data_IF_421836962764
#
_entry.id   IF_421836962764
#
_cell.length_a   1.000
_cell.length_b   1.000
_cell.length_c   1.000
_cell.angle_alpha   90.00
_cell.angle_beta   90.00
_cell.angle_gamma   90.00
#
_symmetry.space_group_name_H-M   'P 1'
#
loop_
_entity.id
_entity.type
_entity.pdbx_description
1 polymer ?
#
# COMPACT_ATOMS: atom_id res chain seq x y z
N UNK A 1 86.34 26.72 11.04
CA UNK A 1 86.90 25.14 9.95
C UNK A 1 85.62 24.44 9.61
N UNK A 2 85.39 24.56 8.17
CA UNK A 2 85.61 23.46 7.28
C UNK A 2 84.84 22.29 8.33
N UNK A 3 83.69 21.58 8.06
CA UNK A 3 83.09 21.30 6.93
C UNK A 3 83.41 19.33 7.28
N UNK A 4 82.06 18.61 6.72
CA UNK A 4 81.63 17.77 5.34
C UNK A 4 80.50 16.83 6.30
N UNK A 5 79.83 16.66 4.78
CA UNK A 5 78.47 15.62 4.52
C UNK A 5 79.35 14.03 5.01
N UNK A 6 78.69 13.15 5.29
CA UNK A 6 78.05 12.13 4.19
C UNK A 6 77.37 10.93 4.98
N UNK A 7 76.43 11.46 4.80
CA UNK A 7 75.59 10.07 3.99
C UNK A 7 75.67 8.42 4.36
N UNK A 8 74.29 7.81 4.94
CA UNK A 8 74.14 6.50 5.16
C UNK A 8 72.48 6.38 5.15
N UNK A 9 71.63 5.62 4.35
CA UNK A 9 70.97 5.51 4.00
C UNK A 9 69.97 4.44 4.93
N UNK A 10 68.56 5.12 5.51
CA UNK A 10 67.11 4.00 4.98
C UNK A 10 67.10 3.00 6.13
N UNK A 11 65.62 1.98 6.19
CA UNK A 11 64.58 3.05 6.41
C UNK A 11 63.43 2.02 7.05
N UNK A 12 62.43 2.25 7.88
CA UNK A 12 61.07 2.08 8.31
C UNK A 12 59.94 2.82 9.02
N UNK A 13 58.90 2.17 8.33
CA UNK A 13 57.46 2.43 9.02
C UNK A 13 56.76 3.54 8.25
N UNK A 14 56.26 3.98 7.11
CA UNK A 14 55.18 4.30 6.79
C UNK A 14 53.53 3.75 8.03
N UNK A 15 52.98 4.33 8.51
CA UNK A 15 51.80 4.15 9.65
C UNK A 15 50.80 5.59 8.35
N UNK A 16 50.12 4.75 7.40
CA UNK A 16 49.19 5.16 6.51
C UNK A 16 47.62 4.53 7.78
N UNK A 17 47.32 5.66 8.33
CA UNK A 17 46.12 5.80 8.82
C UNK A 17 45.10 5.97 7.98
N UNK A 18 44.95 4.66 7.10
CA UNK A 18 43.26 4.73 6.53
C UNK A 18 41.98 4.69 7.66
N UNK A 19 41.45 6.05 7.59
CA UNK A 19 40.66 5.92 8.10
C UNK A 19 39.07 5.71 7.21
N UNK A 20 38.64 4.57 7.96
CA UNK A 20 37.46 4.06 6.90
C UNK A 20 36.30 5.08 7.23
N UNK A 21 36.25 5.84 5.75
CA UNK A 21 34.64 6.16 5.61
C UNK A 21 33.86 4.86 5.51
N UNK A 22 33.03 4.89 6.72
CA UNK A 22 31.69 4.25 6.65
C UNK A 22 30.56 4.87 5.71
N UNK A 23 30.88 4.13 4.71
CA UNK A 23 29.54 4.55 3.39
C UNK A 23 28.01 3.94 4.29
N UNK A 24 27.55 5.56 4.90
CA UNK A 24 26.08 5.09 5.55
C UNK A 24 25.52 5.10 4.30
N UNK A 25 25.70 4.36 3.43
CA UNK A 25 24.22 4.40 2.07
C UNK A 25 23.22 3.96 2.60
N UNK A 26 22.33 5.16 3.19
CA UNK A 26 21.15 5.15 3.47
C UNK A 26 20.50 4.92 1.93
N UNK A 27 20.01 4.07 1.53
CA UNK A 27 19.37 3.66 0.54
C UNK A 27 17.90 4.20 0.98
N UNK A 28 17.27 4.72 0.33
CA UNK A 28 15.99 5.58 0.83
C UNK A 28 14.99 4.30 0.48
N UNK A 29 14.40 3.89 1.21
CA UNK A 29 13.67 2.58 1.18
C UNK A 29 12.77 2.69 -0.17
N UNK A 30 12.58 1.49 -0.62
CA UNK A 30 11.74 1.70 -2.06
C UNK A 30 10.09 1.88 -1.33
N UNK A 31 9.48 2.72 -1.44
CA UNK A 31 8.31 2.86 -1.47
C UNK A 31 7.12 3.29 -2.63
N UNK A 32 5.88 2.36 -2.73
CA UNK A 32 5.55 3.30 -3.66
C UNK A 32 4.51 4.65 -3.51
N UNK A 33 3.92 5.62 -4.45
CA UNK A 33 3.75 6.93 -4.17
C UNK A 33 2.84 7.22 -3.19
N UNK A 34 1.95 6.30 -3.03
CA UNK A 34 0.94 6.21 -1.60
C UNK A 34 1.97 6.28 -0.09
N UNK A 35 2.78 5.53 0.06
CA UNK A 35 3.50 5.54 1.25
C UNK A 35 3.43 4.82 2.14
N UNK A 36 2.60 3.41 1.48
CA UNK A 36 1.72 2.85 2.70
C UNK A 36 1.96 0.98 2.28
N UNK A 37 1.42 0.88 0.44
CA UNK A 37 1.67 -0.55 0.07
C UNK A 37 2.93 -1.04 0.01
N UNK A 38 3.43 -2.01 0.41
CA UNK A 38 4.59 -2.72 0.64
C UNK A 38 5.52 -2.58 1.90
N UNK A 39 4.65 -1.67 2.62
CA UNK A 39 5.43 -1.43 3.97
C UNK A 39 5.18 -2.50 4.87
N UNK A 40 6.33 -3.11 5.84
CA UNK A 40 6.13 -4.05 6.83
C UNK A 40 4.89 -4.17 7.92
N UNK A 41 4.48 -5.01 8.58
CA UNK A 41 3.74 -4.85 9.64
C UNK A 41 4.42 -3.81 10.62
N UNK A 42 5.78 -4.17 11.22
CA UNK A 42 6.53 -3.07 11.81
C UNK A 42 6.96 -1.62 11.03
N UNK A 43 6.66 -1.21 10.26
CA UNK A 43 6.62 0.04 9.66
C UNK A 43 5.16 0.96 9.36
N UNK A 44 4.25 -0.12 9.20
CA UNK A 44 2.80 0.69 9.71
C UNK A 44 2.70 0.76 11.32
N UNK A 45 3.09 0.18 11.87
CA UNK A 45 3.13 -0.09 13.40
C UNK A 45 3.90 1.57 13.78
N UNK A 46 5.26 1.86 13.37
CA UNK A 46 5.83 3.12 13.58
C UNK A 46 5.39 4.43 13.10
N UNK A 47 4.52 4.05 11.79
CA UNK A 47 3.84 5.30 10.99
C UNK A 47 2.71 5.64 11.81
N UNK A 48 1.90 4.56 12.04
CA UNK A 48 0.62 4.95 12.79
C UNK A 48 0.13 4.58 14.03
N UNK A 49 1.33 4.47 15.12
CA UNK A 49 1.59 3.57 16.02
C UNK A 49 1.01 2.28 16.35
N UNK A 50 -0.29 1.72 17.15
CA UNK A 50 -0.44 0.17 17.96
C UNK A 50 -1.38 0.48 16.84
N UNK A 51 -1.64 -0.59 16.49
CA UNK A 51 -3.79 -1.27 16.24
C UNK A 51 -4.26 -0.73 17.26
N UNK A 52 -5.81 -0.52 16.82
CA UNK A 52 -7.49 -0.40 17.70
C UNK A 52 -7.63 -2.00 18.08
N UNK A 53 -7.40 -3.00 16.89
CA UNK A 53 -7.68 -4.09 16.80
C UNK A 53 -6.66 -4.48 16.01
N UNK A 54 -6.47 -6.03 16.23
CA UNK A 54 -6.59 -6.76 15.21
C UNK A 54 -7.63 -7.57 14.96
N UNK A 55 -7.60 -7.77 13.69
CA UNK A 55 -8.54 -8.48 12.64
C UNK A 55 -7.60 -9.77 11.41
N UNK A 56 -8.90 -10.86 11.46
CA UNK A 56 -8.45 -12.01 10.82
C UNK A 56 -10.09 -12.27 10.00
N UNK A 57 -9.46 -12.62 9.08
CA UNK A 57 -10.28 -13.58 7.96
C UNK A 57 -9.72 -14.31 7.16
N UNK A 58 -10.35 -15.55 7.60
CA UNK A 58 -10.63 -16.99 7.63
C UNK A 58 -11.11 -17.44 6.02
N UNK A 59 -10.84 -17.04 4.95
CA UNK A 59 -11.45 -17.90 3.86
C UNK A 59 -10.96 -19.59 3.04
N UNK A 60 -11.95 -20.24 3.32
CA UNK A 60 -12.96 -19.99 2.75
C UNK A 60 -14.21 -19.96 3.83
N UNK A 61 -13.45 -20.20 4.82
CA UNK A 61 -14.73 -20.20 6.03
C UNK A 61 -15.74 -19.26 6.26
N UNK A 62 -14.77 -17.93 6.21
CA UNK A 62 -15.87 -16.40 6.75
C UNK A 62 -15.97 -16.32 7.85
N UNK A 63 -14.36 -16.67 8.53
CA UNK A 63 -14.55 -17.15 10.26
C UNK A 63 -14.13 -15.59 9.84
N UNK A 64 -14.65 -14.49 10.72
CA UNK A 64 -13.97 -13.27 11.44
C UNK A 64 -14.16 -13.10 12.78
N UNK A 65 -12.90 -12.80 12.75
CA UNK A 65 -12.78 -12.41 14.48
C UNK A 65 -11.96 -10.89 14.46
N UNK A 66 -11.98 -10.18 16.00
CA UNK A 66 -11.85 -8.88 16.15
C UNK A 66 -11.37 -8.68 17.36
N UNK A 67 -9.90 -8.66 17.62
CA UNK A 67 -9.73 -8.82 19.08
C UNK A 67 -8.96 -7.23 19.57
N UNK A 68 -8.76 -7.36 20.68
CA UNK A 68 -7.39 -5.78 21.08
C UNK A 68 -6.17 -6.76 20.92
N UNK A 69 -5.16 -5.63 20.74
CA UNK A 69 -3.81 -6.47 20.24
C UNK A 69 -3.46 -7.26 21.34
N UNK A 70 -3.68 -7.40 22.61
CA UNK A 70 -3.33 -7.43 24.05
C UNK A 70 -4.22 -8.92 23.59
N UNK A 71 -4.97 -9.41 23.14
CA UNK A 71 -5.59 -10.52 22.80
C UNK A 71 -5.65 -11.59 21.62
N UNK A 72 -4.16 -10.96 21.00
CA UNK A 72 -3.71 -11.89 19.89
C UNK A 72 -3.42 -13.14 19.73
N UNK A 73 -2.91 -13.88 20.85
CA UNK A 73 -2.84 -15.24 21.20
C UNK A 73 -3.66 -15.93 21.35
N UNK A 74 -5.09 -15.12 21.92
CA UNK A 74 -6.30 -15.73 22.06
C UNK A 74 -6.90 -15.47 20.78
N UNK A 75 -6.76 -14.74 19.80
CA UNK A 75 -7.28 -14.46 18.23
C UNK A 75 -6.60 -16.42 17.76
N UNK A 76 -4.81 -16.39 17.48
CA UNK A 76 -4.37 -17.15 16.83
C UNK A 76 -4.82 -18.60 17.54
N UNK A 77 -4.98 -18.72 18.37
CA UNK A 77 -5.63 -20.31 19.56
C UNK A 77 -6.86 -20.42 18.49
N UNK A 78 -7.76 -19.96 17.89
CA UNK A 78 -8.93 -20.39 17.53
C UNK A 78 -8.96 -20.86 15.81
N UNK A 79 -7.65 -20.68 15.40
CA UNK A 79 -7.19 -21.02 13.60
C UNK A 79 -6.55 -22.42 14.39
N UNK A 80 -6.87 -23.07 13.20
CA UNK A 80 -5.60 -24.28 13.27
C UNK A 80 -4.68 -24.71 12.81
N UNK A 81 -4.40 -22.98 12.08
CA UNK A 81 -2.99 -23.02 11.32
C UNK A 81 -2.81 -21.63 11.65
N UNK A 82 -1.72 -21.32 10.43
CA UNK A 82 -0.73 -19.45 10.97
C UNK A 82 -2.30 -18.99 10.16
N UNK A 83 -3.16 -18.04 10.70
CA UNK A 83 -3.74 -17.00 9.61
C UNK A 83 -2.68 -15.57 9.84
N UNK A 84 -3.17 -14.77 8.69
CA UNK A 84 -3.10 -13.52 8.11
C UNK A 84 -3.61 -12.83 9.42
N UNK A 85 -3.01 -11.86 10.45
CA UNK A 85 -3.59 -10.67 11.23
C UNK A 85 -3.06 -9.56 10.42
N UNK A 86 -4.37 -9.13 10.51
CA UNK A 86 -4.63 -7.75 10.27
C UNK A 86 -4.57 -6.65 10.98
N UNK A 87 -4.37 -5.49 10.46
CA UNK A 87 -4.16 -4.32 11.72
C UNK A 87 -5.15 -3.45 11.10
N UNK A 88 -6.25 -2.53 12.30
CA UNK A 88 -7.51 -2.03 12.46
C UNK A 88 -7.06 -0.84 13.47
N UNK A 89 -7.34 0.20 12.38
CA UNK A 89 -6.60 1.67 13.14
C UNK A 89 -8.44 2.40 13.31
N UNK A 90 -8.39 3.27 14.67
CA UNK A 90 -9.31 4.69 14.14
C UNK A 90 -8.32 5.59 14.28
N UNK A 91 -8.39 6.56 12.75
CA UNK A 91 -7.63 7.79 12.86
C UNK A 91 -8.66 9.36 12.58
N UNK A 92 -7.97 9.79 13.20
CA UNK A 92 -8.30 10.91 12.68
C UNK A 92 -7.94 11.70 11.58
N UNK A 93 -8.05 12.10 10.81
CA UNK A 93 -7.73 12.65 9.36
C UNK A 93 -8.62 14.24 9.07
N UNK A 94 -7.64 15.22 9.16
CA UNK A 94 -7.95 16.58 8.53
C UNK A 94 -9.98 17.10 9.63
N UNK A 95 -9.80 16.14 10.85
CA UNK A 95 -10.84 16.43 11.47
C UNK A 95 -11.74 15.31 12.01
N UNK A 96 -11.73 15.02 10.94
CA UNK A 96 -12.48 13.56 10.38
C UNK A 96 -12.49 12.38 11.07
N UNK A 97 -13.15 11.39 11.54
CA UNK A 97 -12.93 10.23 11.74
C UNK A 97 -12.87 9.24 11.03
N UNK A 98 -11.79 8.37 10.43
CA UNK A 98 -11.21 7.52 9.31
C UNK A 98 -11.34 5.86 10.03
N UNK A 99 -11.81 5.02 9.70
CA UNK A 99 -10.92 3.51 9.70
C UNK A 99 -10.26 3.25 8.93
N UNK A 100 -9.15 2.55 9.19
CA UNK A 100 -8.21 2.14 8.49
C UNK A 100 -7.67 0.54 8.96
N UNK A 101 -7.92 0.09 7.62
CA UNK A 101 -7.58 -1.75 7.88
C UNK A 101 -6.75 -1.67 6.66
N UNK A 102 -5.30 -2.41 7.50
CA UNK A 102 -4.15 -2.65 6.40
C UNK A 102 -4.01 -4.19 6.70
N UNK A 103 -4.39 -4.89 5.08
CA UNK A 103 -4.31 -6.07 4.95
C UNK A 103 -2.87 -6.65 4.59
N UNK A 104 -2.52 -7.94 5.21
CA UNK A 104 -0.75 -7.98 4.86
C UNK A 104 -1.08 -9.42 3.93
N UNK A 105 0.08 -9.83 2.90
CA UNK A 105 0.09 -10.72 2.32
C UNK A 105 1.60 -11.22 2.72
N UNK A 106 1.86 -12.41 2.80
CA UNK A 106 2.98 -13.32 2.99
C UNK A 106 4.25 -13.17 1.95
N UNK A 107 5.25 -12.23 2.66
CA UNK A 107 6.22 -11.98 1.67
C UNK A 107 7.39 -13.11 1.45
N UNK A 108 8.27 -13.91 0.67
CA UNK A 108 9.36 -14.91 1.11
C UNK A 108 10.19 -15.12 0.52
N UNK A 109 10.44 -13.50 -0.43
CA UNK A 109 11.47 -13.43 -1.19
C UNK A 109 12.77 -13.90 -0.37
N UNK A 110 13.37 -13.64 0.20
CA UNK A 110 14.24 -13.62 1.22
C UNK A 110 14.93 -15.06 2.13
N UNK A 111 13.65 -16.01 1.64
CA UNK A 111 13.64 -17.00 2.92
C UNK A 111 13.10 -17.03 3.92
N UNK A 112 13.46 -15.54 4.20
CA UNK A 112 12.13 -15.05 5.46
C UNK A 112 11.07 -14.81 5.23
N UNK A 113 10.13 -15.11 6.21
CA UNK A 113 8.70 -14.56 6.45
C UNK A 113 8.49 -12.98 7.10
N UNK A 114 7.47 -12.27 5.73
CA UNK A 114 7.97 -11.31 6.12
C UNK A 114 6.43 -10.43 5.77
N UNK A 115 5.87 -9.90 6.76
CA UNK A 115 4.17 -9.30 6.17
C UNK A 115 3.93 -7.95 5.73
N UNK A 116 3.89 -8.20 4.14
CA UNK A 116 3.82 -6.42 3.90
C UNK A 116 2.25 -6.21 3.51
N UNK A 117 2.19 -5.01 3.17
CA UNK A 117 0.91 -4.42 2.84
C UNK A 117 0.52 -4.89 1.36
N UNK A 118 -0.54 -5.53 1.18
CA UNK A 118 -1.02 -5.47 0.18
C UNK A 118 -2.18 -4.97 -0.67
N UNK A 119 -2.72 -4.15 0.23
CA UNK A 119 -4.43 -3.73 0.21
C UNK A 119 -4.43 -2.64 1.35
N UNK A 120 -5.23 -1.66 1.25
CA UNK A 120 -5.59 -1.05 2.60
C UNK A 120 -7.27 -0.53 2.00
N UNK A 121 -8.06 -0.25 3.29
CA UNK A 121 -9.34 0.31 3.22
C UNK A 121 -9.09 1.35 4.03
N UNK A 122 -9.93 2.37 3.38
CA UNK A 122 -10.25 3.99 4.42
C UNK A 122 -11.89 3.96 4.25
N UNK A 123 -12.29 4.05 5.67
CA UNK A 123 -13.84 4.16 5.59
C UNK A 123 -14.26 5.11 6.79
N UNK A 124 -14.81 6.14 6.04
CA UNK A 124 -15.17 7.61 6.08
C UNK A 124 -16.46 7.60 7.23
N UNK A 125 -16.06 7.72 8.68
CA UNK A 125 -17.28 7.33 9.96
C UNK A 125 -17.99 8.27 10.25
N UNK A 126 -17.62 9.35 9.86
CA UNK A 126 -18.43 10.92 10.17
C UNK A 126 -19.87 10.92 8.90
N UNK A 127 -19.76 10.10 7.91
CA UNK A 127 -20.55 10.17 7.03
C UNK A 127 -19.74 10.42 5.29
N UNK A 128 -20.54 10.27 4.70
CA UNK A 128 -20.08 10.23 2.91
C UNK A 128 -19.17 11.45 3.01
N UNK A 129 -17.77 11.17 2.25
CA UNK A 129 -17.45 12.42 1.43
C UNK A 129 -17.28 12.78 0.06
N UNK A 130 -17.56 13.46 -0.43
CA UNK A 130 -17.74 13.99 -2.02
C UNK A 130 -16.54 13.60 -2.71
N UNK A 131 -16.36 13.15 -3.81
CA UNK A 131 -15.81 12.16 -4.58
C UNK A 131 -14.30 13.73 -4.68
N UNK A 132 -14.85 15.11 -5.20
CA UNK A 132 -13.51 16.15 -4.68
C UNK A 132 -13.02 16.18 -3.69
N UNK A 133 -13.45 16.04 -2.84
CA UNK A 133 -13.17 16.42 -1.03
C UNK A 133 -12.10 14.90 -0.54
N UNK A 134 -12.04 13.66 -1.40
CA UNK A 134 -11.46 12.72 -0.71
C UNK A 134 -9.46 12.78 -0.76
N UNK A 135 -8.92 13.43 -1.41
CA UNK A 135 -7.76 14.08 -1.74
C UNK A 135 -7.44 14.81 -0.39
N UNK A 136 -8.36 15.53 0.33
CA UNK A 136 -8.35 16.24 1.26
C UNK A 136 -8.30 15.20 2.84
N UNK A 137 -8.79 14.50 2.44
CA UNK A 137 -9.02 13.46 3.62
C UNK A 137 -7.63 12.27 3.47
N UNK A 138 -7.62 11.98 2.43
CA UNK A 138 -6.94 11.02 1.84
C UNK A 138 -5.75 11.72 0.78
N UNK A 139 -4.78 11.93 1.41
CA UNK A 139 -3.71 12.65 0.66
C UNK A 139 -2.90 11.61 0.07
N UNK A 140 -3.04 10.34 0.36
CA UNK A 140 -2.31 9.63 -0.71
C UNK A 140 -3.36 8.68 -2.10
N UNK A 141 -4.69 9.26 -1.91
CA UNK A 141 -5.34 9.38 -3.22
C UNK A 141 -4.65 10.51 -4.08
N UNK A 142 -3.66 10.33 -4.73
CA UNK A 142 -3.10 11.39 -5.73
C UNK A 142 -4.01 11.19 -7.21
N UNK A 143 -4.83 10.49 -7.55
CA UNK A 143 -5.50 10.66 -8.89
C UNK A 143 -6.53 11.37 -9.43
N UNK A 144 -6.25 12.49 -8.56
CA UNK A 144 -7.21 13.39 -8.30
C UNK A 144 -6.41 14.54 -8.81
N UNK A 145 -4.81 14.39 -9.15
CA UNK A 145 -4.10 15.63 -10.30
C UNK A 145 -3.11 14.64 -11.24
N UNK A 146 -3.43 13.55 -11.15
CA UNK A 146 -2.67 12.33 -12.35
C UNK A 146 -3.33 12.29 -13.51
N UNK A 147 -2.77 11.70 -14.57
CA UNK A 147 -3.30 11.02 -15.46
C UNK A 147 -3.70 9.47 -15.50
N UNK A 148 -4.36 9.35 -14.28
CA UNK A 148 -5.20 8.29 -14.19
C UNK A 148 -6.06 7.43 -14.89
N UNK A 149 -6.30 6.53 -15.78
CA UNK A 149 -7.22 5.72 -16.10
C UNK A 149 -8.17 5.43 -15.26
N UNK A 150 -9.63 5.81 -15.55
CA UNK A 150 -10.99 5.62 -14.45
C UNK A 150 -11.74 4.70 -15.71
N UNK A 151 -11.93 3.17 -14.13
CA UNK A 151 -12.77 2.34 -14.43
C UNK A 151 -13.78 2.40 -13.55
N UNK A 152 -15.23 2.15 -14.25
CA UNK A 152 -16.69 2.05 -13.29
C UNK A 152 -17.19 1.13 -13.58
N UNK A 153 -17.49 0.55 -12.72
CA UNK A 153 -18.13 -0.99 -12.05
C UNK A 153 -19.44 -0.71 -11.51
N UNK A 154 -20.20 -1.26 -11.67
CA UNK A 154 -21.35 -1.39 -11.20
C UNK A 154 -21.26 -2.82 -10.18
N UNK A 155 -21.25 -2.73 -8.42
CA UNK A 155 -21.03 -3.79 -7.83
C UNK A 155 -22.50 -4.52 -7.83
N UNK A 156 -23.06 -5.21 -8.65
CA UNK A 156 -24.56 -5.39 -8.51
C UNK A 156 -25.07 -6.66 -6.86
N UNK A 157 -24.05 -7.01 -6.27
CA UNK A 157 -24.72 -7.55 -5.17
C UNK A 157 -24.59 -6.19 -4.02
N UNK A 158 -24.06 -5.27 -3.87
CA UNK A 158 -24.10 -4.34 -3.02
C UNK A 158 -24.71 -3.11 -3.62
N UNK A 159 -25.05 -2.66 -4.82
CA UNK A 159 -25.90 -1.95 -5.47
C UNK A 159 -25.24 -0.47 -5.27
N UNK A 160 -24.16 -0.73 -5.20
CA UNK A 160 -23.12 0.87 -5.44
C UNK A 160 -22.23 0.81 -6.69
N UNK A 161 -21.59 1.69 -6.97
CA UNK A 161 -20.89 1.54 -8.28
C UNK A 161 -19.37 2.22 -7.45
N UNK A 162 -18.16 1.62 -8.00
CA UNK A 162 -16.87 1.40 -8.01
C UNK A 162 -16.26 2.13 -9.00
N UNK A 163 -15.42 2.58 -8.57
CA UNK A 163 -14.60 3.30 -9.81
C UNK A 163 -13.23 3.34 -9.44
N UNK A 164 -12.49 2.60 -10.07
CA UNK A 164 -10.98 2.46 -10.21
C UNK A 164 -9.88 3.03 -11.01
N UNK A 165 -9.49 3.60 -9.96
CA UNK A 165 -8.65 4.78 -10.53
C UNK A 165 -6.74 4.03 -10.79
N UNK A 166 -6.62 4.04 -12.12
CA UNK A 166 -5.51 3.28 -12.35
C UNK A 166 -4.44 4.18 -12.51
N UNK A 167 -3.22 4.06 -11.72
CA UNK A 167 -2.16 5.00 -12.43
C UNK A 167 -1.22 4.69 -13.33
N UNK A 168 -0.43 5.69 -14.07
CA UNK A 168 0.18 5.14 -15.47
C UNK A 168 1.59 4.79 -14.54
N UNK A 169 2.09 4.79 -13.54
CA UNK A 169 3.14 4.50 -12.66
C UNK A 169 3.51 3.00 -12.66
N UNK A 170 4.56 2.58 -13.79
CA UNK A 170 4.86 1.42 -12.87
C UNK A 170 5.97 0.89 -12.71
N UNK A 171 6.37 0.46 -11.77
CA UNK A 171 7.61 0.26 -11.30
C UNK A 171 8.12 -1.12 -10.59
N UNK A 172 9.15 -1.85 -9.96
CA UNK A 172 9.92 -2.63 -9.15
C UNK A 172 8.65 -3.65 -8.45
N UNK A 173 8.84 -2.31 -7.20
CA UNK A 173 7.81 -2.88 -6.09
C UNK A 173 6.42 -2.95 -6.78
N UNK A 174 6.03 -2.45 -7.85
CA UNK A 174 4.53 -2.81 -8.11
C UNK A 174 4.51 -3.95 -8.57
N UNK A 175 5.24 -4.37 -9.27
CA UNK A 175 5.28 -5.75 -10.11
C UNK A 175 5.30 -6.86 -9.16
N UNK A 176 6.30 -6.82 -8.21
CA UNK A 176 6.74 -7.47 -6.73
C UNK A 176 5.04 -7.85 -6.45
N UNK A 177 4.51 -6.46 -5.70
CA UNK A 177 3.25 -6.90 -4.93
C UNK A 177 2.10 -7.67 -5.52
N UNK A 178 2.33 -6.73 -7.20
CA UNK A 178 0.58 -7.49 -8.14
C UNK A 178 1.09 -8.92 -8.25
N UNK A 179 2.25 -9.34 -8.75
CA UNK A 179 2.95 -10.66 -9.41
C UNK A 179 2.63 -12.02 -8.07
N UNK A 180 2.76 -11.36 -6.44
CA UNK A 180 2.51 -12.11 -5.75
C UNK A 180 1.27 -12.40 -4.59
N UNK A 181 0.48 -10.99 -4.98
CA UNK A 181 -0.46 -11.00 -4.12
C UNK A 181 -2.01 -10.78 -4.57
N UNK A 182 -1.85 -10.52 -6.18
CA UNK A 182 -2.99 -10.29 -6.52
C UNK A 182 -3.29 -11.23 -7.98
N UNK A 183 -2.33 -11.35 -8.90
CA UNK A 183 -2.62 -12.43 -9.87
C UNK A 183 -1.44 -12.97 -10.13
N UNK A 184 -1.58 -14.32 -10.23
CA UNK A 184 -0.62 -15.16 -10.33
C UNK A 184 -0.08 -15.29 -11.91
N UNK A 185 -1.11 -14.90 -12.95
CA UNK A 185 -0.89 -14.58 -14.61
C UNK A 185 0.44 -13.58 -14.60
N UNK A 186 1.60 -14.23 -14.85
CA UNK A 186 3.13 -13.70 -15.57
C UNK A 186 2.57 -12.58 -16.58
N UNK A 187 1.77 -12.97 -17.35
CA UNK A 187 1.18 -11.90 -18.41
C UNK A 187 1.19 -10.90 -17.93
N UNK A 188 0.74 -10.05 -16.60
CA UNK A 188 0.41 -8.83 -15.84
C UNK A 188 1.72 -8.31 -15.96
N UNK A 189 1.90 -6.96 -16.78
CA UNK A 189 2.86 -6.73 -16.74
C UNK A 189 3.17 -4.85 -16.50
N UNK A 190 1.90 -4.71 -16.19
CA UNK A 190 1.50 -3.06 -16.19
C UNK A 190 0.79 -2.77 -14.91
N UNK A 191 1.41 -3.91 -13.87
CA UNK A 191 0.97 -3.14 -12.09
C UNK A 191 1.86 -1.96 -11.72
N UNK A 192 0.05 -1.72 -11.50
CA UNK A 192 0.67 0.06 -11.06
C UNK A 192 -0.50 0.50 -9.53
N UNK A 193 -0.14 1.71 -8.89
CA UNK A 193 -1.22 1.52 -7.73
C UNK A 193 -2.59 1.60 -7.80
N UNK A 194 -3.33 1.13 -7.72
CA UNK A 194 -4.98 1.95 -7.90
C UNK A 194 -5.58 2.26 -6.85
N UNK A 195 -6.65 2.78 -6.52
CA UNK A 195 -7.72 3.05 -6.27
C UNK A 195 -8.93 3.15 -6.43
N UNK A 196 -9.45 2.10 -5.65
CA UNK A 196 -10.79 1.58 -5.53
C UNK A 196 -11.83 2.77 -4.83
N UNK A 197 -12.58 3.57 -5.31
CA UNK A 197 -13.38 4.51 -4.45
C UNK A 197 -14.79 3.92 -4.95
N UNK A 198 -15.11 3.43 -3.82
CA UNK A 198 -16.62 2.78 -3.28
C UNK A 198 -17.56 4.22 -3.49
N UNK A 199 -18.86 3.96 -4.21
CA UNK A 199 -19.30 5.27 -3.82
C UNK A 199 -20.67 4.54 -3.02
N UNK A 200 -21.72 5.78 -2.44
CA UNK A 200 -22.73 5.74 -1.80
C UNK A 200 -23.80 4.76 -2.26
N UNK A 201 -24.76 3.59 -1.77
CA UNK A 201 -25.74 3.28 -2.65
C UNK A 201 -26.92 4.17 -3.07
N UNK A 202 -27.47 3.86 -3.98
CA UNK A 202 -28.42 4.86 -5.19
C UNK A 202 -27.29 6.04 -6.20
N UNK A 203 -26.05 6.18 -5.94
CA UNK A 203 -25.47 7.22 -6.64
C UNK A 203 -25.60 7.22 -8.26
N UNK A 204 -26.13 7.69 -8.69
CA UNK A 204 -26.21 7.71 -10.28
C UNK A 204 -24.74 7.48 -10.79
N UNK A 205 -25.11 6.30 -11.98
CA UNK A 205 -24.25 6.09 -13.09
C UNK A 205 -23.61 7.43 -13.84
N UNK A 206 -23.97 9.00 -14.13
CA UNK A 206 -23.08 9.51 -14.12
C UNK A 206 -22.72 10.12 -12.79
N UNK A 207 -21.46 9.83 -12.44
CA UNK A 207 -20.72 10.18 -11.66
C UNK A 207 -19.82 11.45 -11.40
N UNK A 208 -20.03 12.40 -10.74
CA UNK A 208 -19.04 13.62 -10.95
C UNK A 208 -18.43 13.97 -9.76
N UNK A 209 -17.74 15.06 -9.70
CA UNK A 209 -16.64 15.50 -8.29
C UNK A 209 -17.40 15.56 -6.79
N UNK A 210 -19.20 15.55 -7.05
CA UNK A 210 -20.08 15.66 -6.14
C UNK A 210 -20.47 14.36 -5.38
N UNK A 211 -19.74 13.16 -6.38
CA UNK A 211 -20.87 12.02 -5.97
C UNK A 211 -20.03 11.50 -4.43
N UNK A 212 -20.88 11.22 -3.74
CA UNK A 212 -20.79 10.53 -2.24
C UNK A 212 -19.84 9.41 -2.11
N UNK A 213 -18.86 9.30 -1.15
CA UNK A 213 -17.83 8.50 -1.03
C UNK A 213 -17.62 7.49 0.33
N UNK A 214 -18.54 6.20 0.21
CA UNK A 214 -18.19 5.94 1.57
C UNK A 214 -16.50 5.43 2.26
N UNK A 215 -15.67 4.70 1.11
CA UNK A 215 -14.72 3.95 1.32
C UNK A 215 -14.03 3.80 -0.35
N UNK A 216 -12.55 3.98 0.40
CA UNK A 216 -11.48 3.93 -0.60
C UNK A 216 -10.84 2.89 -0.07
N UNK A 217 -10.46 2.25 -1.61
CA UNK A 217 -9.53 0.59 -1.40
C UNK A 217 -8.16 1.08 -1.99
N UNK A 218 -6.66 0.99 -1.67
CA UNK A 218 -5.73 1.56 -1.97
C UNK A 218 -5.19 -0.16 -2.19
N UNK A 219 -4.78 -0.43 -3.60
CA UNK A 219 -4.19 -1.82 -3.92
C UNK A 219 -3.49 -1.17 -4.90
N UNK A 220 -2.58 -2.48 -5.32
CA UNK A 220 -1.76 -2.57 -6.54
C UNK A 220 -3.00 -3.39 -7.74
N UNK A 221 -3.24 -3.01 -9.09
CA UNK A 221 -3.61 -3.47 -10.90
C UNK A 221 -2.95 -3.18 -11.55
N UNK A 222 -3.44 -3.77 -12.60
CA UNK A 222 -3.07 -3.61 -13.91
C UNK A 222 -4.46 -3.62 -14.58
N UNK A 223 -3.96 -2.13 -15.72
CA UNK A 223 -5.31 -2.15 -16.50
C UNK A 223 -5.29 -3.47 -17.00
N UNK A 224 -4.50 -3.83 -17.66
CA UNK A 224 -4.95 -5.66 -18.45
C UNK A 224 -5.39 -6.51 -18.09
N UNK A 225 -5.61 -6.36 -16.61
CA UNK A 225 -6.25 -7.59 -15.71
C UNK A 225 -7.69 -6.99 -16.20
N UNK A 226 -8.08 -5.48 -15.25
CA UNK A 226 -9.28 -5.01 -15.67
C UNK A 226 -9.98 -5.20 -17.19
N UNK A 227 -9.22 -4.89 -17.87
CA UNK A 227 -10.01 -5.35 -19.27
C UNK A 227 -10.33 -6.70 -19.50
N UNK A 228 -9.60 -7.48 -18.85
CA UNK A 228 -9.64 -8.97 -19.19
C UNK A 228 -10.56 -9.35 -18.36
N UNK A 229 -11.40 -8.61 -17.65
CA UNK A 229 -11.99 -9.02 -16.61
C UNK A 229 -13.69 -8.57 -16.94
N UNK A 230 -13.47 -6.74 -17.60
CA UNK A 230 -14.19 -6.33 -18.17
C UNK A 230 -16.10 -7.17 -18.51
N UNK A 231 -15.51 -7.57 -19.24
CA UNK A 231 -17.03 -8.14 -20.38
C UNK A 231 -17.84 -8.67 -18.54
N UNK A 232 -16.84 -9.45 -18.05
CA UNK A 232 -17.85 -10.82 -17.14
C UNK A 232 -18.39 -9.16 -16.05
N UNK A 233 -17.80 -7.95 -15.63
CA UNK A 233 -18.29 -7.60 -14.76
C UNK A 233 -18.57 -5.91 -15.35
N UNK A 234 -19.12 -6.08 -16.61
CA UNK A 234 -19.66 -4.99 -16.98
C UNK A 234 -18.74 -3.64 -16.90
N UNK A 235 -17.49 -3.82 -16.27
CA UNK A 235 -16.59 -2.13 -16.28
C UNK A 235 -16.48 -1.38 -17.62
N UNK A 236 -16.11 -0.16 -17.63
CA UNK A 236 -16.10 0.48 -18.42
C UNK A 236 -15.57 1.64 -18.05
N UNK A 237 -14.52 1.59 -19.37
CA UNK A 237 -13.48 3.29 -18.69
C UNK A 237 -14.34 4.34 -19.05
N UNK A 238 -14.47 5.38 -18.52
CA UNK A 238 -15.05 6.75 -18.42
C UNK A 238 -13.71 7.77 -18.14
N UNK A 239 -14.59 9.21 -18.46
CA UNK A 239 -13.52 10.16 -18.31
C UNK A 239 -13.55 10.05 -16.45
N UNK A 240 -12.15 10.45 -16.65
CA UNK A 240 -11.96 10.95 -14.84
C UNK A 240 -13.06 12.13 -14.28
N UNK A 241 -14.21 11.91 -13.75
CA UNK A 241 -14.63 12.62 -13.13
C UNK A 241 -14.12 13.90 -11.93
N UNK A 242 -13.38 14.22 -11.68
CA UNK A 242 -11.86 14.97 -11.05
C UNK A 242 -11.55 15.94 -12.44
N UNK A 243 -11.59 15.67 -13.35
CA UNK A 243 -11.27 16.44 -14.90
C UNK A 243 -11.82 16.73 -15.68
#
# INVERSE_FOLDING_TARGET
>A
MRSKLISVTLPFMCLLGIGLFVNNNLSAKETLEDGIIGLTKAEVNEKFGKPTYLYCEEEPFRRYAMVTPEEESILRAQFLYDVSVHDFYYLKRNGSNCEFRFYYGEDTIDGQKVWRVKEYFIKFLDGPVSLGKVVDLVPEFKPAYGKAKVYQERLINLNNIRLTFVTPEINELSKHIGSRFVDLDKDIKDWSLSYDVILCDNEPEKVSANSMVKEVIVSVDGEYRIGKTAHAFGTKLIANPLQ
#
